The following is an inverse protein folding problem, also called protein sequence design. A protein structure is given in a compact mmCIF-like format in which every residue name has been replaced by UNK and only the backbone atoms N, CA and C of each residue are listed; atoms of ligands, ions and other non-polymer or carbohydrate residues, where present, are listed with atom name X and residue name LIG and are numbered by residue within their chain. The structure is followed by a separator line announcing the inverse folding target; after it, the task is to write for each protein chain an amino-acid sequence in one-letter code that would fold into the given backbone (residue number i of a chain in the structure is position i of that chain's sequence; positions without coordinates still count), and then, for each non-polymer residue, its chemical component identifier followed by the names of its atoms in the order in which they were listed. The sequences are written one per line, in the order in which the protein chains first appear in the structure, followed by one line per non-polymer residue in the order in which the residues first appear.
data_IF_275250471855
#
_entry.id   IF_275250471855
#
_cell.length_a   1.000
_cell.length_b   1.000
_cell.length_c   1.000
_cell.angle_alpha   90.00
_cell.angle_beta   90.00
_cell.angle_gamma   90.00
#
_symmetry.space_group_name_H-M   'P 1'
#
loop_
_entity.id
_entity.type
_entity.pdbx_description
1 polymer ?
#
# COMPACT_ATOMS: atom_id res chain seq x y z
N UNK A 1 1.86 19.41 22.08
CA UNK A 1 1.52 20.09 20.72
C UNK A 1 0.07 21.00 21.45
N UNK A 2 -0.20 21.82 21.46
CA UNK A 2 -1.70 22.46 21.47
C UNK A 2 -2.58 21.78 20.81
N UNK A 3 -3.73 21.20 21.54
CA UNK A 3 -4.82 20.58 21.13
C UNK A 3 -5.64 21.68 19.94
N UNK A 4 -6.02 21.49 18.97
CA UNK A 4 -6.88 22.31 17.95
C UNK A 4 -7.97 23.27 18.54
N UNK A 5 -7.72 24.26 18.28
CA UNK A 5 -8.44 25.08 18.31
C UNK A 5 -10.45 24.67 17.34
N UNK A 6 -11.55 24.74 17.97
CA UNK A 6 -12.49 24.63 17.02
C UNK A 6 -12.72 25.17 16.60
N UNK A 7 -12.73 26.76 16.40
CA UNK A 7 -12.95 28.08 15.43
C UNK A 7 -11.65 28.02 13.96
N UNK A 8 -10.89 27.03 14.41
CA UNK A 8 -9.37 27.01 13.53
C UNK A 8 -9.54 26.35 12.62
N UNK A 9 -10.03 24.99 13.27
CA UNK A 9 -10.73 23.68 12.20
C UNK A 9 -11.94 23.94 11.71
N UNK A 10 -12.68 24.84 12.19
CA UNK A 10 -14.13 24.78 11.05
C UNK A 10 -13.53 25.64 10.28
N UNK A 11 -13.26 26.70 10.47
CA UNK A 11 -13.06 27.50 9.03
C UNK A 11 -11.53 27.11 8.10
N UNK A 12 -10.69 26.15 8.51
CA UNK A 12 -10.07 25.21 7.43
C UNK A 12 -11.44 23.90 7.05
N UNK A 13 -12.11 23.50 7.71
CA UNK A 13 -13.35 23.35 7.01
C UNK A 13 -14.62 23.47 6.17
N UNK A 14 -14.97 25.24 6.61
CA UNK A 14 -15.50 25.81 5.27
C UNK A 14 -14.80 26.19 4.26
N UNK A 15 -13.39 26.01 4.40
CA UNK A 15 -12.43 26.80 3.03
C UNK A 15 -12.37 25.58 2.48
N UNK A 16 -12.28 24.17 3.17
CA UNK A 16 -12.29 23.29 2.08
C UNK A 16 -13.64 22.99 1.84
N UNK A 17 -14.37 23.01 2.25
CA UNK A 17 -15.78 22.51 2.03
C UNK A 17 -16.36 23.99 0.20
N UNK A 18 -15.50 24.54 0.87
CA UNK A 18 -15.81 25.86 -0.53
C UNK A 18 -14.85 25.66 -1.80
N UNK A 19 -13.98 24.77 -1.60
CA UNK A 19 -12.77 24.52 -2.76
C UNK A 19 -13.24 23.60 -3.87
N UNK A 20 -13.40 23.99 -5.04
CA UNK A 20 -13.90 23.35 -6.30
C UNK A 20 -12.88 22.62 -6.58
N UNK A 21 -11.80 23.25 -6.26
CA UNK A 21 -10.54 22.05 -6.64
C UNK A 21 -9.73 20.99 -5.54
N UNK A 22 -10.30 21.00 -4.86
CA UNK A 22 -10.04 20.25 -3.44
C UNK A 22 -8.87 20.84 -2.64
N UNK A 23 -9.18 21.65 -1.82
CA UNK A 23 -8.34 22.82 -0.49
C UNK A 23 -7.69 21.19 -0.34
N UNK A 24 -6.17 21.64 -0.08
CA UNK A 24 -5.35 20.63 1.03
C UNK A 24 -5.95 20.83 2.58
N UNK A 25 -6.08 20.16 3.47
CA UNK A 25 -6.52 19.90 4.53
C UNK A 25 -5.14 20.61 5.42
N UNK A 26 -5.86 21.97 6.39
CA UNK A 26 -4.31 21.81 7.51
C UNK A 26 -4.41 21.37 8.36
N UNK A 27 -5.16 20.41 8.82
CA UNK A 27 -5.17 19.60 9.80
C UNK A 27 -5.38 18.25 9.34
N UNK A 28 -4.90 16.96 10.60
CA UNK A 28 -4.99 16.13 9.86
C UNK A 28 -6.40 15.87 10.26
N UNK A 29 -6.19 14.02 9.76
CA UNK A 29 -8.04 13.64 9.72
C UNK A 29 -8.93 13.31 11.34
N UNK A 30 -7.76 13.08 12.10
CA UNK A 30 -8.16 12.97 13.53
C UNK A 30 -8.48 14.22 14.41
N UNK A 31 -7.96 15.70 13.87
CA UNK A 31 -7.99 17.33 14.57
C UNK A 31 -9.40 17.17 14.28
N UNK A 32 -9.71 16.87 12.91
CA UNK A 32 -11.59 17.25 12.38
C UNK A 32 -12.55 16.26 13.15
N UNK A 33 -12.15 14.97 12.69
CA UNK A 33 -12.90 13.79 14.26
C UNK A 33 -12.93 13.96 15.40
N UNK A 34 -12.33 14.75 16.54
CA UNK A 34 -12.50 15.83 17.44
C UNK A 34 -12.92 16.73 17.65
N UNK A 35 -12.79 17.55 16.55
CA UNK A 35 -13.45 18.95 16.93
C UNK A 35 -15.23 18.46 16.18
N UNK A 36 -15.52 17.13 15.56
CA UNK A 36 -16.98 17.17 15.40
C UNK A 36 -17.51 16.52 16.83
N UNK A 37 -16.53 15.93 17.47
CA UNK A 37 -17.14 14.95 18.89
C UNK A 37 -17.18 16.53 19.89
N UNK A 38 -16.25 17.39 20.02
CA UNK A 38 -16.17 18.40 20.71
C UNK A 38 -17.78 19.45 20.36
N UNK A 39 -17.98 19.87 18.91
CA UNK A 39 -19.44 20.22 18.34
C UNK A 39 -21.04 19.76 19.01
N UNK A 40 -20.34 18.17 18.87
CA UNK A 40 -21.50 17.42 19.22
C UNK A 40 -21.93 17.25 20.59
N UNK A 41 -20.70 17.46 21.87
CA UNK A 41 -20.92 17.88 23.05
C UNK A 41 -21.74 19.27 23.33
N UNK A 42 -20.99 20.45 22.94
CA UNK A 42 -21.42 21.30 23.11
C UNK A 42 -22.90 21.91 22.43
N UNK A 43 -23.33 21.09 21.75
CA UNK A 43 -24.49 21.03 21.37
C UNK A 43 -25.76 20.31 21.76
N UNK A 44 -25.52 19.34 22.89
CA UNK A 44 -25.78 18.47 23.27
C UNK A 44 -27.18 18.74 24.21
N UNK A 45 -28.42 18.40 24.64
CA UNK A 45 -29.35 18.49 25.42
C UNK A 45 -28.94 18.26 26.47
N UNK A 46 -29.90 18.66 27.81
CA UNK A 46 -30.02 17.90 28.65
C UNK A 46 -30.38 16.16 28.93
N UNK A 47 -29.71 15.53 29.33
CA UNK A 47 -29.28 14.05 29.23
C UNK A 47 -29.66 13.12 27.56
N UNK A 48 -29.20 13.93 26.94
CA UNK A 48 -28.57 13.62 25.60
C UNK A 48 -26.95 12.83 25.56
N UNK A 49 -26.97 11.71 25.30
CA UNK A 49 -25.28 11.38 24.48
C UNK A 49 -25.00 12.56 23.57
N UNK A 50 -23.39 12.29 23.36
CA UNK A 50 -22.52 13.09 22.58
C UNK A 50 -22.93 12.46 21.37
N UNK A 51 -23.12 10.73 20.99
CA UNK A 51 -23.57 10.04 20.11
C UNK A 51 -25.05 10.23 19.26
N UNK A 52 -26.11 10.39 20.48
CA UNK A 52 -27.21 11.17 20.11
C UNK A 52 -27.26 12.83 19.35
N UNK A 53 -26.65 13.70 20.11
CA UNK A 53 -26.06 14.83 19.76
C UNK A 53 -25.76 14.70 18.56
N UNK A 54 -24.72 14.00 18.11
CA UNK A 54 -23.77 13.95 16.59
C UNK A 54 -24.89 13.36 15.63
N UNK A 55 -25.90 12.24 16.04
CA UNK A 55 -26.86 11.80 15.40
C UNK A 55 -27.88 12.74 14.78
N UNK A 56 -28.21 13.40 15.94
CA UNK A 56 -29.54 14.89 15.64
C UNK A 56 -28.90 15.57 14.87
N UNK A 57 -27.28 16.67 14.80
CA UNK A 57 -27.17 17.49 14.01
C UNK A 57 -26.90 16.75 12.39
N UNK A 58 -26.14 15.33 12.67
CA UNK A 58 -26.24 14.88 10.81
C UNK A 58 -27.89 15.08 10.68
N UNK A 59 -29.03 14.64 11.09
CA UNK A 59 -30.08 14.77 10.89
C UNK A 59 -30.96 16.13 10.24
N UNK A 60 -30.41 16.87 11.51
CA UNK A 60 -31.00 18.31 10.93
C UNK A 60 -30.13 18.62 9.62
N UNK A 61 -29.20 18.35 9.49
CA UNK A 61 -28.02 18.82 8.37
C UNK A 61 -27.43 20.40 8.99
N UNK A 62 -27.12 19.99 9.71
CA UNK A 62 -26.33 21.21 10.51
C UNK A 62 -24.76 21.05 9.32
N UNK A 63 -24.54 22.31 9.27
CA UNK A 63 -23.87 23.05 7.95
C UNK A 63 -22.18 22.70 8.75
N UNK A 64 -21.92 23.21 10.00
CA UNK A 64 -20.80 23.02 10.57
C UNK A 64 -19.94 21.71 10.74
N UNK A 65 -20.97 20.70 10.58
CA UNK A 65 -20.72 19.03 10.95
C UNK A 65 -21.05 18.43 9.75
N UNK A 66 -21.45 19.25 8.42
CA UNK A 66 -21.32 18.74 7.30
C UNK A 66 -19.86 19.26 6.80
N UNK A 67 -19.56 20.01 6.63
CA UNK A 67 -17.86 20.96 6.23
C UNK A 67 -16.81 20.43 7.72
N UNK A 68 -17.37 19.86 8.47
CA UNK A 68 -15.92 19.35 9.07
C UNK A 68 -15.87 17.45 8.75
N UNK A 69 -16.82 17.04 8.54
CA UNK A 69 -17.38 15.34 8.14
C UNK A 69 -16.38 15.57 6.69
N UNK A 70 -16.68 16.66 5.69
CA UNK A 70 -16.23 17.19 4.07
C UNK A 70 -14.53 17.00 4.13
N UNK A 71 -14.60 17.82 4.84
CA UNK A 71 -12.74 18.17 5.20
C UNK A 71 -11.99 16.91 5.70
N UNK A 72 -12.54 16.20 6.99
CA UNK A 72 -12.32 14.60 7.50
C UNK A 72 -11.79 13.99 6.20
N UNK A 73 -13.06 13.98 5.48
CA UNK A 73 -13.05 12.76 4.07
C UNK A 73 -11.95 13.20 3.37
N UNK A 74 -11.53 14.42 2.88
CA UNK A 74 -10.13 14.68 2.19
C UNK A 74 -9.12 14.61 2.64
N UNK A 75 -9.01 14.52 4.57
CA UNK A 75 -7.82 14.15 4.74
C UNK A 75 -7.34 13.08 4.88
N UNK A 76 -8.20 12.28 5.08
CA UNK A 76 -8.16 10.68 5.30
C UNK A 76 -7.60 10.25 3.83
N UNK A 77 -8.85 10.75 2.30
CA UNK A 77 -8.18 10.22 1.41
C UNK A 77 -6.51 10.98 1.17
N UNK A 78 -5.67 11.64 1.42
CA UNK A 78 -4.91 12.22 1.15
C UNK A 78 -3.23 11.67 2.37
N UNK A 79 -3.86 11.23 3.68
CA UNK A 79 -3.03 10.76 4.30
C UNK A 79 -2.66 9.28 3.41
N UNK A 80 -4.10 8.54 3.68
CA UNK A 80 -4.37 7.39 2.75
C UNK A 80 -3.13 7.09 1.42
N UNK A 81 -3.19 7.78 0.50
CA UNK A 81 -2.55 8.33 -0.62
C UNK A 81 -1.11 8.80 -0.29
N UNK A 82 -0.75 9.28 0.74
CA UNK A 82 0.54 9.85 1.08
C UNK A 82 1.14 8.06 1.51
N UNK A 83 0.79 7.54 2.74
CA UNK A 83 0.83 5.93 3.66
C UNK A 83 1.23 4.92 1.72
N UNK A 84 0.53 5.39 1.12
CA UNK A 84 0.68 4.14 -0.41
C UNK A 84 2.17 4.71 -1.09
N UNK A 85 1.95 6.21 -1.47
CA UNK A 85 3.35 6.33 -2.05
C UNK A 85 4.76 6.45 -0.92
N UNK A 86 4.48 6.22 0.28
CA UNK A 86 5.87 5.56 1.02
C UNK A 86 5.95 4.04 1.19
N UNK A 87 5.28 3.20 0.96
CA UNK A 87 4.95 1.92 0.54
C UNK A 87 5.75 2.02 -0.72
N UNK A 88 5.11 2.06 -1.58
CA UNK A 88 5.55 2.12 -3.54
C UNK A 88 7.52 2.49 -2.79
N UNK A 89 7.55 3.73 -2.85
CA UNK A 89 9.06 4.40 -2.26
C UNK A 89 9.81 3.06 -1.58
N UNK A 90 9.47 2.56 -0.66
CA UNK A 90 10.09 1.75 0.13
C UNK A 90 10.35 0.47 -0.53
N UNK A 91 9.63 0.18 -1.20
CA UNK A 91 9.71 -1.44 -2.56
C UNK A 91 10.20 -1.20 -3.69
N UNK A 92 10.33 -0.18 -3.71
CA UNK A 92 11.36 0.31 -5.15
C UNK A 92 13.08 0.60 -4.46
N UNK A 93 12.98 0.86 -3.39
CA UNK A 93 14.27 1.30 -2.73
C UNK A 93 14.86 -0.32 -2.18
N UNK A 94 14.02 -1.07 -1.88
CA UNK A 94 14.46 -2.67 -1.69
C UNK A 94 14.94 -2.98 -2.51
N UNK A 95 13.76 -2.73 -3.99
CA UNK A 95 14.12 -3.89 -5.27
C UNK A 95 15.75 -3.11 -5.68
N UNK A 96 15.94 -2.03 -5.52
CA UNK A 96 16.74 -1.57 -6.17
C UNK A 96 18.48 -1.92 -4.95
N UNK A 97 18.36 -2.33 -4.09
CA UNK A 97 19.03 -2.88 -2.87
C UNK A 97 19.34 -4.53 -3.10
N UNK A 98 18.00 -4.79 -3.51
CA UNK A 98 18.18 -6.64 -3.79
C UNK A 98 18.97 -6.70 -5.21
N UNK A 99 18.44 -5.76 -6.31
CA UNK A 99 19.76 -6.19 -7.74
C UNK A 99 21.37 -5.19 -7.47
N UNK A 100 21.41 -4.86 -6.60
CA UNK A 100 22.94 -4.40 -6.11
C UNK A 100 23.34 -5.49 -5.05
N UNK A 101 22.59 -5.86 -4.05
CA UNK A 101 23.69 -7.03 -2.97
C UNK A 101 23.25 -8.49 -4.07
N UNK A 102 22.54 -8.89 -4.99
CA UNK A 102 22.37 -9.68 -5.30
C UNK A 102 22.50 -8.99 -7.38
N UNK A 103 23.53 -9.27 -7.48
CA UNK A 103 23.92 -8.80 -8.89
C UNK A 103 23.47 -9.98 -9.40
N UNK A 104 22.81 -10.10 -9.96
CA UNK A 104 22.49 -11.19 -11.29
C UNK A 104 24.05 -11.26 -11.53
N UNK A 105 24.68 -12.53 -11.67
CA UNK A 105 25.72 -13.00 -12.20
C UNK A 105 24.99 -13.42 -13.68
N UNK A 106 25.08 -12.32 -14.27
CA UNK A 106 25.13 -12.89 -15.55
C UNK A 106 26.20 -12.94 -15.82
N UNK A 107 25.66 -14.51 -16.29
CA UNK A 107 26.51 -15.98 -16.20
C UNK A 107 27.06 -16.04 -17.23
N UNK A 108 28.38 -15.24 -17.45
CA UNK A 108 29.46 -14.92 -18.30
C UNK A 108 29.78 -15.80 -18.52
N UNK A 109 29.18 -16.80 -19.58
CA UNK A 109 29.75 -17.74 -20.04
C UNK A 109 28.72 -19.25 -20.78
N UNK A 110 29.06 -19.44 -21.49
CA UNK A 110 27.54 -20.48 -22.44
C UNK A 110 27.56 -21.23 -21.43
N UNK A 111 27.95 -21.83 -20.63
CA UNK A 111 27.69 -22.94 -18.95
C UNK A 111 26.91 -22.32 -18.36
N UNK A 112 26.73 -21.40 -18.17
CA UNK A 112 26.43 -20.34 -17.18
C UNK A 112 24.73 -20.14 -17.74
N UNK A 113 24.73 -19.39 -18.96
CA UNK A 113 23.47 -18.72 -19.71
C UNK A 113 22.54 -20.41 -19.81
N UNK A 114 23.42 -21.68 -20.03
CA UNK A 114 22.49 -23.13 -20.12
C UNK A 114 21.65 -23.21 -19.03
N UNK A 115 22.83 -23.21 -17.69
CA UNK A 115 22.16 -23.51 -16.38
C UNK A 115 20.84 -22.46 -16.14
N UNK A 116 21.02 -20.96 -16.23
CA UNK A 116 19.87 -20.41 -16.06
C UNK A 116 18.09 -20.87 -16.65
N UNK A 117 18.72 -21.17 -18.50
CA UNK A 117 17.54 -21.34 -19.34
C UNK A 117 17.18 -22.81 -18.86
N UNK A 118 18.32 -23.58 -17.91
CA UNK A 118 17.39 -25.27 -17.04
C UNK A 118 16.68 -24.57 -15.97
N UNK A 119 17.10 -23.98 -15.26
CA UNK A 119 16.58 -23.22 -14.30
C UNK A 119 15.17 -22.70 -14.31
N UNK A 120 15.00 -21.87 -15.61
CA UNK A 120 13.56 -20.96 -16.12
C UNK A 120 12.73 -22.54 -16.44
N UNK A 121 12.89 -23.66 -16.95
CA UNK A 121 12.14 -24.23 -18.01
C UNK A 121 11.94 -25.77 -16.45
N UNK A 122 12.71 -25.60 -15.53
CA UNK A 122 12.48 -26.46 -14.68
C UNK A 122 11.28 -26.00 -13.67
N UNK A 123 11.45 -24.05 -13.23
CA UNK A 123 10.25 -23.57 -12.48
C UNK A 123 9.00 -23.35 -13.03
N UNK A 124 8.94 -23.25 -14.23
CA UNK A 124 7.49 -23.77 -15.08
C UNK A 124 7.03 -24.81 -14.83
N UNK A 125 7.68 -26.25 -14.79
CA UNK A 125 7.46 -27.63 -14.20
C UNK A 125 7.24 -27.92 -13.68
N UNK A 126 7.43 -27.28 -11.91
CA UNK A 126 7.78 -27.37 -10.99
C UNK A 126 6.54 -27.67 -9.91
N UNK A 127 6.55 -28.83 -9.29
CA UNK A 127 4.56 -28.26 -8.16
C UNK A 127 5.31 -27.22 -7.55
N UNK A 128 4.00 -27.06 -6.92
CA UNK A 128 3.83 -26.49 -5.62
C UNK A 128 5.01 -26.25 -4.25
N UNK A 129 4.78 -27.48 -4.10
CA UNK A 129 5.64 -28.10 -2.47
C UNK A 129 7.12 -28.29 -3.25
N UNK A 130 7.60 -28.45 -3.91
CA UNK A 130 8.79 -28.93 -4.52
C UNK A 130 10.11 -27.57 -4.79
N UNK A 131 11.15 -27.62 -4.37
CA UNK A 131 12.09 -26.74 -4.55
C UNK A 131 12.68 -27.18 -6.71
N UNK A 132 13.38 -26.05 -6.90
CA UNK A 132 14.02 -26.06 -8.28
C UNK A 132 14.89 -27.15 -8.49
N UNK A 133 15.86 -27.56 -7.71
CA UNK A 133 16.72 -28.53 -7.23
C UNK A 133 15.87 -29.72 -7.00
N UNK A 134 14.94 -30.06 -6.71
CA UNK A 134 14.34 -31.54 -6.76
C UNK A 134 13.53 -31.55 -7.72
N UNK A 135 12.63 -30.59 -8.31
CA UNK A 135 12.17 -30.45 -9.62
C UNK A 135 13.21 -31.13 -10.76
N UNK A 136 14.33 -30.49 -10.33
CA UNK A 136 15.14 -30.39 -11.80
C UNK A 136 16.15 -32.00 -11.44
N UNK A 137 16.12 -32.64 -10.56
CA UNK A 137 16.60 -33.84 -10.31
C UNK A 137 15.39 -35.08 -11.29
N UNK A 138 14.47 -34.73 -10.46
CA UNK A 138 13.22 -35.42 -10.51
C UNK A 138 12.57 -35.20 -11.98
N UNK A 139 12.82 -34.19 -13.07
CA UNK A 139 12.28 -34.03 -14.80
C UNK A 139 13.60 -35.06 -15.44
N UNK A 140 15.06 -34.81 -14.93
CA UNK A 140 15.93 -35.54 -15.35
C UNK A 140 15.70 -37.21 -15.17
N UNK A 141 15.46 -37.62 -14.24
CA UNK A 141 15.15 -38.99 -13.73
C UNK A 141 14.15 -39.37 -14.36
N UNK A 142 12.97 -38.98 -14.63
CA UNK A 142 12.18 -39.30 -15.64
C UNK A 142 12.12 -39.23 -16.57
N UNK A 143 13.04 -39.10 -17.28
CA UNK A 143 13.60 -38.43 -18.96
C UNK A 143 13.15 -37.58 -19.43
N UNK A 144 12.91 -36.13 -18.85
CA UNK A 144 12.21 -35.15 -19.93
C UNK A 144 13.14 -34.78 -20.67
N UNK A 145 13.30 -34.74 -22.46
CA UNK A 145 13.81 -34.79 -23.19
C UNK A 145 14.32 -33.20 -23.37
N UNK A 146 13.72 -32.61 -22.83
CA UNK A 146 14.31 -30.95 -23.11
C UNK A 146 14.82 -30.35 -22.03
N UNK A 147 14.92 -30.90 -20.99
CA UNK A 147 16.02 -30.66 -19.98
C UNK A 147 17.05 -31.82 -19.83
N UNK A 148 17.19 -32.63 -20.79
CA UNK A 148 18.27 -33.49 -20.64
C UNK A 148 19.15 -33.11 -21.34
N UNK A 149 18.43 -32.41 -22.68
CA UNK A 149 19.52 -31.75 -24.11
C UNK A 149 20.26 -30.50 -23.56
N UNK A 150 19.40 -29.84 -22.65
CA UNK A 150 20.12 -28.43 -22.15
C UNK A 150 21.26 -28.89 -20.82
N UNK A 151 21.10 -30.37 -20.28
CA UNK A 151 22.35 -30.49 -19.06
C UNK A 151 23.56 -30.93 -19.74
N UNK A 152 22.81 -32.25 -21.32
CA UNK A 152 24.00 -32.36 -21.97
C UNK A 152 24.70 -31.47 -22.45
N UNK A 153 24.72 -30.21 -23.15
CA UNK A 153 25.15 -28.95 -23.54
C UNK A 153 26.18 -27.92 -22.23
N UNK A 154 25.11 -28.00 -21.35
CA UNK A 154 25.83 -27.36 -19.85
C UNK A 154 26.90 -28.51 -19.73
N UNK A 155 27.01 -29.40 -19.91
CA UNK A 155 28.51 -30.51 -19.90
C UNK A 155 29.37 -30.18 -21.08
N UNK A 156 28.93 -29.95 -22.00
CA UNK A 156 29.54 -29.77 -23.32
C UNK A 156 30.38 -28.20 -22.75
N UNK A 157 29.92 -27.23 -22.51
CA UNK A 157 29.87 -25.90 -22.09
C UNK A 157 31.59 -25.44 -21.34
N UNK A 158 32.67 -25.44 -21.76
CA UNK A 158 33.95 -25.21 -21.39
C UNK A 158 33.36 -23.98 -20.95
#
# INVERSE_FOLDING_TARGET
MTEPNLDDVLGDADRVAKSTNGATPRFAARDYEECMLALAESEKRAGESVGASLSRLHTDRDERLSKLARALYVAETIELRDARQREVAKLAALRERHAAESPIVKSTGPRAAIYDAMQTYTKALKRADESVEAAMGRLLLDGDAALAAMHQRYEQAA
#
